data_IF_590606044731
#
_entry.id   IF_590606044731
#
_cell.length_a   1.000
_cell.length_b   1.000
_cell.length_c   1.000
_cell.angle_alpha   90.00
_cell.angle_beta   90.00
_cell.angle_gamma   90.00
#
_symmetry.space_group_name_H-M   'P 1'
#
loop_
_entity.id
_entity.type
_entity.pdbx_description
1 polymer ?
#
# COMPACT_ATOMS: atom_id res chain seq x y z
N UNK A 1 11.63 -0.14 -16.04
CA UNK A 1 11.20 -0.15 -16.93
C UNK A 1 9.33 0.36 -17.26
N UNK A 2 8.90 -0.11 -18.26
CA UNK A 2 7.80 0.66 -18.93
C UNK A 2 6.92 -0.37 -19.90
N UNK A 3 5.66 0.27 -20.12
CA UNK A 3 4.94 -1.09 -20.79
C UNK A 3 5.39 -0.49 -22.28
N UNK A 4 5.84 -1.42 -23.32
CA UNK A 4 6.35 -1.04 -24.42
C UNK A 4 5.02 -0.77 -25.09
N UNK A 5 4.02 -0.54 -25.50
CA UNK A 5 2.59 0.16 -25.97
C UNK A 5 2.75 1.69 -25.73
N UNK A 6 2.80 2.10 -24.05
CA UNK A 6 2.53 3.51 -23.76
C UNK A 6 3.97 3.66 -24.19
N UNK A 7 5.29 3.44 -23.95
CA UNK A 7 6.62 4.09 -24.35
C UNK A 7 6.75 4.74 -25.85
N UNK A 8 5.81 3.92 -27.02
CA UNK A 8 5.87 4.29 -28.20
C UNK A 8 5.22 5.49 -28.39
N UNK A 9 3.64 5.50 -27.90
CA UNK A 9 2.81 6.01 -27.86
C UNK A 9 3.37 7.80 -27.29
N UNK A 10 4.06 7.45 -26.24
CA UNK A 10 4.77 8.46 -25.11
C UNK A 10 5.96 9.37 -26.51
N UNK A 11 6.41 8.10 -27.02
CA UNK A 11 7.32 8.81 -27.66
C UNK A 11 7.21 9.77 -29.53
N UNK A 12 5.89 8.74 -30.24
CA UNK A 12 5.30 9.69 -30.92
C UNK A 12 4.48 10.74 -30.51
N UNK A 13 4.25 10.87 -29.18
CA UNK A 13 3.35 12.00 -28.91
C UNK A 13 4.75 13.46 -29.15
N UNK A 14 5.78 12.85 -28.00
CA UNK A 14 6.84 14.01 -27.97
C UNK A 14 7.59 14.69 -29.28
N UNK A 15 7.88 13.85 -30.55
CA UNK A 15 7.93 14.42 -31.58
C UNK A 15 6.73 14.96 -32.20
N UNK A 16 5.91 14.94 -31.76
CA UNK A 16 5.01 16.32 -32.42
C UNK A 16 4.60 17.31 -31.35
N UNK A 17 4.79 17.39 -30.12
CA UNK A 17 4.30 18.21 -28.81
C UNK A 17 6.03 18.88 -28.24
N UNK A 18 6.35 19.77 -28.49
CA UNK A 18 7.36 19.93 -27.68
C UNK A 18 7.08 20.26 -25.98
N UNK A 19 6.07 20.24 -25.79
CA UNK A 19 5.39 20.68 -24.13
C UNK A 19 5.10 18.89 -23.71
N UNK A 20 5.80 18.35 -22.99
CA UNK A 20 5.28 16.85 -22.14
C UNK A 20 4.20 17.04 -21.88
N UNK A 21 3.47 17.51 -20.99
CA UNK A 21 2.00 17.76 -20.82
C UNK A 21 1.18 17.84 -21.80
N UNK A 22 1.15 18.68 -23.10
CA UNK A 22 0.65 18.52 -24.40
C UNK A 22 0.95 17.29 -25.04
N UNK A 23 1.90 16.72 -25.06
CA UNK A 23 2.40 15.43 -25.20
C UNK A 23 1.37 14.18 -24.97
N UNK A 24 1.27 14.29 -23.56
CA UNK A 24 0.18 13.67 -22.73
C UNK A 24 -1.36 13.62 -23.07
N UNK A 25 -1.61 14.83 -22.91
CA UNK A 25 -2.47 15.43 -23.44
C UNK A 25 -3.26 14.79 -25.00
N UNK A 26 -2.69 14.89 -25.98
CA UNK A 26 -2.75 13.74 -27.29
C UNK A 26 -2.91 12.30 -27.18
N UNK A 27 -2.57 11.41 -25.93
CA UNK A 27 -3.13 10.22 -25.61
C UNK A 27 -3.99 10.59 -25.25
N UNK A 28 -4.65 11.42 -24.24
CA UNK A 28 -5.45 11.32 -23.11
C UNK A 28 -6.85 11.45 -24.17
N UNK A 29 -6.78 12.55 -24.88
CA UNK A 29 -8.04 13.28 -25.80
C UNK A 29 -8.58 11.33 -26.55
N UNK A 30 -7.31 10.92 -26.97
CA UNK A 30 -7.84 9.46 -27.94
C UNK A 30 -8.58 8.27 -27.34
N UNK A 31 -9.62 7.92 -27.22
CA UNK A 31 -9.82 6.87 -26.54
C UNK A 31 -9.12 5.50 -27.17
N UNK A 32 -8.96 5.46 -28.28
CA UNK A 32 -8.28 4.63 -29.04
C UNK A 32 -6.80 4.42 -28.69
N UNK A 33 -6.31 4.96 -28.48
CA UNK A 33 -4.34 5.36 -27.94
C UNK A 33 -4.93 5.03 -26.29
N UNK A 34 -5.64 5.40 -25.16
CA UNK A 34 -5.81 5.47 -24.16
C UNK A 34 -6.28 3.55 -24.15
N UNK A 35 -7.19 3.07 -24.60
CA UNK A 35 -7.75 1.65 -24.55
C UNK A 35 -6.23 0.73 -24.93
N UNK A 36 -5.86 1.13 -25.95
CA UNK A 36 -4.31 0.33 -26.62
C UNK A 36 -3.28 0.10 -25.31
N UNK A 37 -3.30 0.48 -24.62
CA UNK A 37 -2.15 0.59 -23.86
C UNK A 37 -2.77 -0.18 -22.11
N UNK A 38 -3.97 0.54 -21.77
CA UNK A 38 -4.41 -0.31 -21.04
C UNK A 38 -4.71 -1.48 -20.85
N UNK A 39 -5.45 -2.02 -21.86
CA UNK A 39 -5.78 -3.83 -22.28
C UNK A 39 -4.15 -4.46 -22.34
N UNK A 40 -3.43 -3.71 -22.21
CA UNK A 40 -1.73 -4.39 -22.30
C UNK A 40 -1.31 -4.48 -20.53
N UNK A 41 -2.11 -4.17 -19.52
CA UNK A 41 -1.72 -4.29 -18.28
C UNK A 41 -1.86 -5.73 -18.05
N UNK A 42 -1.05 -6.37 -17.33
CA UNK A 42 -0.88 -7.79 -16.75
C UNK A 42 -0.52 -8.67 -17.98
N UNK A 43 -0.26 -8.34 -19.52
CA UNK A 43 0.24 -8.99 -19.94
C UNK A 43 1.34 -9.32 -21.24
N UNK A 44 2.78 -8.78 -19.88
CA UNK A 44 4.07 -8.46 -20.51
C UNK A 44 4.08 -7.51 -21.12
N UNK A 45 5.89 -7.48 -21.95
CA UNK A 45 6.18 -6.59 -22.66
C UNK A 45 6.02 -5.27 -22.08
N UNK A 46 7.31 -5.26 -21.12
CA UNK A 46 8.25 -4.70 -20.53
C UNK A 46 9.16 -4.12 -21.45
N UNK A 47 9.94 -3.23 -21.63
CA UNK A 47 11.48 -2.42 -22.08
C UNK A 47 12.00 -1.73 -20.81
N UNK A 48 13.03 -1.56 -20.97
CA UNK A 48 14.35 -0.87 -20.22
C UNK A 48 13.56 0.76 -20.97
N UNK A 49 13.68 1.84 -19.83
CA UNK A 49 13.66 2.79 -19.79
C UNK A 49 14.58 3.53 -19.05
N UNK A 50 14.38 5.08 -19.35
CA UNK A 50 15.45 6.04 -18.08
C UNK A 50 15.00 6.28 -17.12
N UNK A 51 15.35 6.69 -16.07
CA UNK A 51 15.08 8.15 -14.78
C UNK A 51 14.56 9.34 -15.97
N UNK A 52 15.12 9.46 -16.92
CA UNK A 52 14.67 10.77 -17.35
C UNK A 52 13.59 10.82 -18.14
N UNK A 53 13.15 9.75 -18.88
CA UNK A 53 12.31 9.46 -19.87
C UNK A 53 10.49 9.12 -18.86
N UNK A 54 11.10 8.71 -17.48
CA UNK A 54 10.12 8.38 -16.82
C UNK A 54 9.47 9.32 -15.86
N UNK A 55 10.60 9.96 -15.17
CA UNK A 55 10.50 11.04 -14.29
C UNK A 55 9.54 12.18 -15.18
N UNK A 56 9.86 12.60 -16.30
CA UNK A 56 9.27 13.72 -17.40
C UNK A 56 7.80 13.03 -17.61
N UNK A 57 7.50 11.75 -18.20
CA UNK A 57 6.08 11.05 -18.20
C UNK A 57 5.65 11.66 -17.29
N UNK A 58 5.77 10.82 -15.91
CA UNK A 58 4.43 10.75 -14.71
C UNK A 58 4.67 12.39 -14.23
N UNK A 59 5.48 13.08 -14.11
CA UNK A 59 5.65 14.31 -14.09
C UNK A 59 4.94 15.34 -15.12
N UNK A 60 4.05 15.00 -16.55
CA UNK A 60 3.46 15.75 -17.60
C UNK A 60 1.84 15.01 -16.90
N UNK A 61 1.73 13.25 -16.93
CA UNK A 61 0.36 12.82 -16.42
C UNK A 61 0.02 14.09 -15.64
N UNK A 62 0.99 13.81 -14.18
CA UNK A 62 0.32 14.46 -12.99
C UNK A 62 0.16 15.82 -12.94
N UNK A 63 0.70 16.60 -13.92
CA UNK A 63 0.12 18.17 -14.32
C UNK A 63 -1.10 18.15 -15.01
N UNK A 64 -1.15 17.61 -16.39
CA UNK A 64 -2.38 17.17 -16.60
C UNK A 64 -3.43 16.70 -15.89
N UNK A 65 -3.03 15.92 -15.14
CA UNK A 65 -3.87 15.72 -14.25
C UNK A 65 -4.86 16.60 -13.12
N UNK A 66 -4.42 17.29 -12.64
CA UNK A 66 -4.29 18.09 -11.87
C UNK A 66 -5.06 19.55 -12.72
N UNK A 67 -4.88 19.69 -13.74
CA UNK A 67 -5.26 21.08 -14.56
C UNK A 67 -6.07 20.42 -14.89
N UNK A 68 -6.96 19.44 -15.41
CA UNK A 68 -7.99 18.98 -15.82
C UNK A 68 -8.97 18.13 -14.91
N UNK A 69 -8.77 17.76 -13.63
CA UNK A 69 -9.78 17.46 -13.06
C UNK A 69 -9.55 17.82 -11.44
N UNK A 70 -8.57 18.26 -11.19
CA UNK A 70 -8.21 18.53 -9.66
C UNK A 70 -6.86 17.68 -9.45
N UNK A 71 -6.33 18.29 -8.03
CA UNK A 71 -5.40 17.67 -7.49
C UNK A 71 -5.58 16.27 -7.08
N UNK A 72 -7.12 16.08 -6.32
CA UNK A 72 -7.32 14.82 -5.54
C UNK A 72 -7.95 13.35 -6.20
N UNK A 73 -7.48 13.88 -8.08
CA UNK A 73 -7.41 12.62 -9.37
C UNK A 73 -6.39 11.81 -8.87
N UNK A 74 -4.92 12.90 -8.58
CA UNK A 74 -3.81 11.83 -8.29
C UNK A 74 -3.60 11.45 -6.81
N UNK A 75 -3.43 9.80 -6.79
CA UNK A 75 -3.19 9.32 -5.50
C UNK A 75 -2.50 8.99 -5.57
N UNK A 76 -2.23 8.27 -4.22
CA UNK A 76 -0.93 7.00 -3.86
C UNK A 76 -1.52 6.21 -2.62
N UNK A 77 -0.66 4.81 -2.58
CA UNK A 77 -0.97 3.73 -1.75
C UNK A 77 0.31 3.16 -1.51
N UNK A 78 0.65 3.68 -0.20
CA UNK A 78 2.16 2.85 0.59
C UNK A 78 1.22 2.76 1.96
N UNK A 79 1.15 1.64 2.76
CA UNK A 79 0.80 1.26 3.67
C UNK A 79 1.85 0.84 4.68
N UNK A 80 1.70 0.73 5.94
CA UNK A 80 2.26 0.69 7.33
C UNK A 80 3.86 1.57 7.33
N UNK A 81 4.19 2.96 7.81
CA UNK A 81 4.79 3.84 7.96
C UNK A 81 6.03 3.26 8.88
N UNK A 82 5.08 2.52 9.88
CA UNK A 82 6.37 2.18 10.83
C UNK A 82 7.74 0.87 10.80
N UNK A 83 7.46 0.21 9.67
CA UNK A 83 8.54 -0.57 9.19
C UNK A 83 9.76 0.27 8.43
N UNK A 84 9.20 1.34 7.44
CA UNK A 84 10.26 2.42 6.98
C UNK A 84 9.64 3.63 6.18
N UNK A 85 10.25 4.41 7.61
CA UNK A 85 9.19 5.78 7.81
C UNK A 85 9.40 6.50 6.59
N UNK A 86 10.79 6.83 6.63
CA UNK A 86 11.09 7.70 5.42
C UNK A 86 11.02 7.50 3.83
N UNK A 87 10.72 6.43 3.38
CA UNK A 87 10.27 5.15 2.21
C UNK A 87 9.17 5.50 1.90
N UNK A 88 8.18 6.06 3.40
CA UNK A 88 6.39 6.14 3.09
C UNK A 88 6.63 7.73 3.12
N UNK A 89 7.70 8.31 3.90
CA UNK A 89 7.36 9.89 4.03
C UNK A 89 7.18 10.43 2.48
N UNK A 90 8.15 9.80 1.86
CA UNK A 90 8.97 9.95 0.33
C UNK A 90 7.86 10.09 -0.43
N UNK A 91 6.94 9.17 -0.85
CA UNK A 91 5.56 9.31 -1.68
C UNK A 91 4.44 10.48 -0.99
N UNK A 92 4.22 10.15 0.64
CA UNK A 92 3.60 10.96 0.89
C UNK A 92 3.36 12.63 0.93
N UNK A 93 4.43 12.72 1.34
CA UNK A 93 5.32 14.06 0.84
C UNK A 93 5.04 14.70 -0.13
N UNK A 94 5.52 14.50 -1.52
CA UNK A 94 5.43 14.34 -2.95
C UNK A 94 3.67 14.65 -3.10
N UNK A 95 2.60 13.63 -2.93
CA UNK A 95 1.48 13.87 -2.90
C UNK A 95 0.65 15.07 -2.24
N UNK A 96 1.18 14.95 -0.98
CA UNK A 96 0.57 15.78 -0.44
C UNK A 96 0.63 17.53 -0.50
N UNK A 97 2.09 17.91 -0.99
CA UNK A 97 2.18 18.92 -1.66
C UNK A 97 1.73 19.68 -2.89
N UNK A 98 1.33 18.46 -3.86
CA UNK A 98 0.60 18.61 -5.52
C UNK A 98 -0.84 18.49 -4.80
N UNK A 99 -1.66 18.53 -3.44
CA UNK A 99 -2.70 17.92 -3.49
C UNK A 99 -3.46 16.84 -3.37
N UNK A 100 -2.65 16.29 -3.77
CA UNK A 100 -2.71 14.29 -4.24
C UNK A 100 -3.59 13.98 -3.02
N UNK A 101 -4.36 12.45 -3.46
CA UNK A 101 -4.70 11.63 -2.23
C UNK A 101 -4.12 10.70 -1.62
N UNK A 102 -3.80 10.68 -0.33
CA UNK A 102 -2.66 9.49 0.57
C UNK A 102 -3.72 8.95 1.33
N UNK A 103 -3.70 7.65 0.33
CA UNK A 103 -5.10 6.35 0.93
C UNK A 103 -4.38 5.96 1.94
N UNK A 104 -5.80 5.31 2.93
CA UNK A 104 -5.11 4.74 4.46
C UNK A 104 -5.37 3.05 4.03
N UNK A 105 -4.82 2.71 5.17
CA UNK A 105 -3.94 1.29 5.15
C UNK A 105 -4.72 0.32 5.89
N UNK A 106 -4.86 0.92 7.56
CA UNK A 106 -5.34 -0.28 8.67
C UNK A 106 -6.58 0.09 8.74
N UNK A 107 -8.03 0.51 8.36
CA UNK A 107 -8.83 0.08 7.73
C UNK A 107 -9.06 -0.77 6.62
N UNK A 108 -8.25 -0.37 5.61
CA UNK A 108 -8.49 -1.23 4.48
C UNK A 108 -7.94 -3.06 4.47
N UNK A 109 -6.95 -2.99 5.25
CA UNK A 109 -6.33 -4.43 5.89
C UNK A 109 -7.47 -5.08 6.59
N UNK A 110 -7.92 -4.41 7.22
CA UNK A 110 -8.82 -5.07 8.72
C UNK A 110 -8.24 -5.42 9.66
N UNK A 111 -7.32 -4.76 9.52
CA UNK A 111 -5.95 -4.72 11.26
C UNK A 111 -6.65 -3.99 12.44
N UNK A 112 -7.58 -2.49 12.14
CA UNK A 112 -8.01 -1.67 12.27
C UNK A 112 -9.41 -2.71 13.18
N UNK A 113 -9.04 -2.91 14.93
CA UNK A 113 -10.24 -3.35 15.43
C UNK A 113 -11.25 -2.08 15.29
N UNK A 114 -12.87 -2.34 14.73
CA UNK A 114 -12.83 -0.81 15.47
C UNK A 114 -13.56 -0.81 16.64
N UNK A 115 -13.65 -1.73 17.05
CA UNK A 115 -14.20 -1.82 18.75
C UNK A 115 -13.07 -1.15 19.53
N UNK A 116 -12.02 -0.87 19.63
CA UNK A 116 -11.14 0.02 20.27
C UNK A 116 -11.22 1.22 20.09
N UNK A 117 -11.36 1.79 19.39
CA UNK A 117 -12.26 3.14 19.19
C UNK A 117 -13.69 3.57 19.36
N UNK A 118 -14.29 2.65 19.41
CA UNK A 118 -15.99 2.67 20.45
C UNK A 118 -15.59 2.62 21.53
N UNK A 119 -15.17 1.79 22.25
CA UNK A 119 -14.14 1.61 23.26
C UNK A 119 -13.55 2.78 24.43
N UNK A 120 -12.29 3.00 23.42
CA UNK A 120 -11.16 3.76 24.50
C UNK A 120 -11.14 5.42 23.60
N UNK A 121 -12.38 5.36 22.41
CA UNK A 121 -11.59 6.43 21.06
C UNK A 121 -10.01 6.37 21.28
N UNK A 122 -9.55 5.10 20.86
CA UNK A 122 -7.72 5.17 20.45
C UNK A 122 -7.57 3.96 19.06
N UNK A 123 -7.61 3.87 18.16
CA UNK A 123 -6.56 3.69 16.81
C UNK A 123 -6.51 2.31 17.90
N UNK A 124 -5.31 2.25 18.07
CA UNK A 124 -4.76 0.55 18.66
C UNK A 124 -4.17 0.74 19.49
N UNK A 125 -4.15 0.42 20.89
CA UNK A 125 -2.63 0.58 22.05
C UNK A 125 -2.85 -0.83 22.48
N UNK A 126 -1.79 -1.45 22.35
CA UNK A 126 -1.35 -2.75 22.94
C UNK A 126 -0.32 -2.90 23.70
N UNK A 127 -0.45 -3.82 24.54
CA UNK A 127 1.09 -4.56 26.00
C UNK A 127 2.16 -4.74 24.67
N UNK A 128 3.39 -4.30 24.79
CA UNK A 128 4.56 -5.18 24.33
C UNK A 128 4.23 -6.73 25.09
N UNK A 129 5.21 -7.08 24.23
CA UNK A 129 5.54 -8.83 23.97
C UNK A 129 5.86 -9.15 25.39
N UNK A 130 6.82 -8.08 25.86
CA UNK A 130 7.46 -8.48 27.16
C UNK A 130 6.49 -8.01 28.66
N UNK A 131 5.37 -8.13 28.19
CA UNK A 131 4.22 -7.83 29.37
C UNK A 131 3.85 -9.27 29.59
N UNK A 132 3.69 -9.69 28.75
CA UNK A 132 3.08 -11.25 28.45
C UNK A 132 3.71 -11.79 29.57
N UNK A 133 5.09 -12.10 30.20
CA UNK A 133 5.52 -12.32 30.87
C UNK A 133 5.32 -12.48 32.25
N UNK A 134 4.79 -10.84 32.62
CA UNK A 134 4.00 -10.11 33.95
C UNK A 134 2.50 -11.08 33.96
N UNK A 135 2.01 -11.64 33.00
CA UNK A 135 0.85 -11.93 32.74
C UNK A 135 0.69 -13.61 33.58
N UNK A 136 -0.04 -14.03 34.79
CA UNK A 136 -0.17 -15.26 35.49
C UNK A 136 -1.09 -15.84 34.83
N UNK A 137 -2.20 -15.71 33.73
CA UNK A 137 -3.33 -15.88 32.78
C UNK A 137 -3.12 -15.41 31.45
N UNK A 138 -2.80 -16.44 30.32
CA UNK A 138 -3.22 -15.58 29.37
C UNK A 138 -4.04 -16.15 28.08
N UNK A 139 -5.15 -15.87 27.41
CA UNK A 139 -5.99 -16.86 26.42
C UNK A 139 -5.57 -16.48 25.26
N UNK A 140 -4.60 -17.33 24.14
CA UNK A 140 -4.40 -16.89 22.44
C UNK A 140 -5.66 -17.10 21.97
N UNK A 141 -6.95 -16.26 21.66
CA UNK A 141 -7.64 -16.73 20.96
C UNK A 141 -7.49 -15.77 19.76
N UNK A 142 -7.81 -16.85 18.50
CA UNK A 142 -7.55 -16.55 17.13
C UNK A 142 -6.16 -16.42 16.50
N UNK A 143 -5.54 -15.94 17.60
CA UNK A 143 -4.09 -15.90 16.94
C UNK A 143 -3.11 -16.83 17.10
N UNK A 144 -2.23 -16.71 15.72
CA UNK A 144 -1.52 -17.97 15.83
C UNK A 144 0.11 -17.65 15.91
N UNK A 145 0.11 -17.18 17.04
CA UNK A 145 1.63 -16.91 17.30
C UNK A 145 1.86 -17.70 17.36
N UNK A 146 2.65 -18.79 17.00
CA UNK A 146 4.10 -19.64 16.99
C UNK A 146 4.25 -19.46 15.05
N UNK A 147 3.25 -19.32 14.22
CA UNK A 147 3.45 -19.32 12.45
C UNK A 147 3.49 -17.59 12.36
N UNK A 148 2.88 -16.60 12.59
CA UNK A 148 2.71 -15.52 12.47
C UNK A 148 4.09 -14.51 13.14
N UNK A 149 4.80 -14.13 12.45
CA UNK A 149 6.37 -13.66 12.68
C UNK A 149 6.72 -12.97 13.62
N UNK A 150 5.81 -13.19 15.18
CA UNK A 150 5.82 -12.27 16.27
C UNK A 150 6.84 -12.52 16.83
N UNK A 151 7.89 -11.50 16.99
CA UNK A 151 9.34 -11.61 17.99
C UNK A 151 9.22 -11.73 19.19
N UNK A 152 8.02 -11.92 19.74
CA UNK A 152 7.67 -12.04 21.49
C UNK A 152 7.02 -13.41 21.73
N UNK A 153 7.35 -14.56 20.57
CA UNK A 153 7.09 -16.02 20.49
C UNK A 153 7.57 -16.26 21.80
N UNK A 154 8.92 -16.51 22.00
CA UNK A 154 10.10 -17.00 23.20
C UNK A 154 8.79 -16.87 24.62
N UNK A 155 8.74 -15.16 24.27
CA UNK A 155 8.17 -14.89 26.02
C UNK A 155 6.86 -15.30 26.50
N UNK A 156 5.56 -16.09 25.77
CA UNK A 156 5.05 -16.34 25.58
C UNK A 156 5.08 -17.58 25.94
N UNK A 157 5.97 -18.66 25.83
CA UNK A 157 6.22 -20.16 25.80
C UNK A 157 7.20 -19.93 27.38
N UNK A 158 8.02 -18.95 27.74
CA UNK A 158 8.70 -19.06 28.62
C UNK A 158 7.28 -18.30 30.09
N UNK A 159 6.38 -17.73 29.50
CA UNK A 159 5.41 -17.53 30.73
C UNK A 159 4.82 -18.73 31.23
N UNK A 160 4.73 -20.16 30.38
CA UNK A 160 4.40 -21.31 30.62
C UNK A 160 5.30 -22.13 31.23
N UNK A 161 6.31 -21.87 31.36
CA UNK A 161 7.42 -22.45 32.54
C UNK A 161 7.28 -21.89 33.39
N UNK A 162 6.94 -20.66 33.72
CA UNK A 162 6.87 -19.99 35.14
C UNK A 162 5.51 -20.81 35.74
N UNK A 163 4.50 -21.72 34.89
CA UNK A 163 3.91 -22.35 35.56
C UNK A 163 2.53 -21.14 35.71
N UNK A 164 2.62 -20.03 34.79
CA UNK A 164 1.53 -19.80 34.32
C UNK A 164 0.55 -20.41 33.12
N UNK A 165 -0.97 -19.69 33.26
CA UNK A 165 -2.14 -20.82 32.38
C UNK A 165 -2.14 -20.20 31.09
N UNK A 166 -2.00 -21.24 30.16
CA UNK A 166 -2.27 -20.97 28.75
C UNK A 166 -3.27 -21.53 27.95
N UNK A 167 -4.20 -20.85 27.50
CA UNK A 167 -5.68 -21.29 26.86
C UNK A 167 -5.11 -20.82 25.15
N UNK A 168 -5.51 -21.72 24.82
CA UNK A 168 -5.51 -21.68 22.90
C UNK A 168 -7.05 -21.81 22.62
N UNK A 169 -7.93 -21.15 22.28
CA UNK A 169 -8.57 -20.91 21.47
C UNK A 169 -8.69 -20.41 19.83
N UNK A 170 -8.62 -21.92 19.01
CA UNK A 170 -8.91 -21.65 17.45
C UNK A 170 -10.48 -22.74 17.40
N UNK A 171 -11.01 -22.27 16.61
CA UNK A 171 -12.27 -22.58 15.88
C UNK A 171 -11.62 -23.27 14.44
N UNK A 172 -11.71 -24.90 14.92
CA UNK A 172 -11.65 -26.08 13.89
C UNK A 172 -12.45 -25.66 12.47
N UNK A 173 -11.76 -25.39 11.44
CA UNK A 173 -12.31 -25.29 9.98
C UNK A 173 -12.91 -26.68 9.83
N UNK A 174 -13.78 -27.46 10.29
CA UNK A 174 -14.99 -28.90 9.68
C UNK A 174 -14.90 -28.36 8.14
N UNK A 175 -14.06 -28.83 7.17
CA UNK A 175 -14.52 -29.05 6.33
C UNK A 175 -15.09 -30.03 6.39
N UNK A 176 -16.60 -29.55 5.36
CA UNK A 176 -17.34 -31.01 5.01
C UNK A 176 -16.70 -31.47 3.20
N UNK A 177 -16.04 -32.56 3.66
CA UNK A 177 -15.28 -33.79 2.57
C UNK A 177 -17.03 -34.09 1.37
#
# INVERSE_FOLDING_TARGET
>A
MARKRLIELWREALAQHLDPVLAWDSIMQDPAKTRSYKAARGKGGFVRSSWKELNQLIAAANVWTIKHYGPDRVAGFSPIPAMSMVSYAAGTRYLSLIGGTCLSFYDWYCDLPPASPMTWGEQTDVPESADWYNSSYIIAWGSNVPQTPNPGRPLLYRSALQGHQNYRHHAGLFGSR
#
